data_IF_654473498236
#
_entry.id   IF_654473498236
#
_cell.length_a   1.000
_cell.length_b   1.000
_cell.length_c   1.000
_cell.angle_alpha   90.00
_cell.angle_beta   90.00
_cell.angle_gamma   90.00
#
_symmetry.space_group_name_H-M   'P 1'
#
loop_
_entity.id
_entity.type
_entity.pdbx_description
1 polymer ?
#
# COMPACT_ATOMS: atom_id res chain seq x y z
N UNK A 1 18.98 -5.26 -23.97
CA UNK A 1 19.05 -6.71 -23.01
C UNK A 1 18.17 -6.05 -22.11
N UNK A 2 16.72 -6.15 -21.60
CA UNK A 2 16.35 -5.86 -20.11
C UNK A 2 16.13 -6.71 -19.27
N UNK A 3 16.92 -6.99 -18.18
CA UNK A 3 16.91 -7.66 -17.12
C UNK A 3 16.39 -7.13 -16.39
N UNK A 4 14.90 -6.76 -15.88
CA UNK A 4 14.62 -5.92 -14.89
C UNK A 4 12.79 -6.58 -14.59
N UNK A 5 12.35 -7.97 -14.44
CA UNK A 5 11.54 -8.41 -13.49
C UNK A 5 11.90 -9.45 -12.54
N UNK A 6 12.61 -9.39 -12.00
CA UNK A 6 12.65 -9.65 -10.36
C UNK A 6 11.41 -8.76 -10.23
N UNK A 7 10.33 -9.76 -10.07
CA UNK A 7 8.92 -8.58 -9.42
C UNK A 7 9.28 -8.31 -8.11
N UNK A 8 10.13 -7.68 -7.62
CA UNK A 8 9.96 -8.19 -5.88
C UNK A 8 8.39 -7.47 -5.30
N UNK A 9 8.10 -8.66 -4.81
CA UNK A 9 6.61 -8.21 -4.34
C UNK A 9 6.40 -7.04 -3.34
N UNK A 10 7.13 -7.18 -2.55
CA UNK A 10 7.47 -6.23 -1.27
C UNK A 10 6.97 -4.69 -2.46
N UNK A 11 8.42 -4.48 -3.55
CA UNK A 11 8.03 -3.27 -4.31
C UNK A 11 6.05 -2.92 -5.22
N UNK A 12 5.81 -4.31 -5.07
CA UNK A 12 4.17 -4.04 -5.42
C UNK A 12 3.31 -3.73 -4.61
N UNK A 13 3.36 -3.93 -3.31
CA UNK A 13 3.14 -4.10 -2.21
C UNK A 13 3.02 -2.57 -1.63
N UNK A 14 4.56 -1.85 -1.40
CA UNK A 14 4.65 -0.70 -1.53
C UNK A 14 3.62 0.52 -2.23
N UNK A 15 3.83 0.17 -3.95
CA UNK A 15 3.17 1.01 -4.94
C UNK A 15 1.71 0.87 -4.07
N UNK A 16 0.65 0.04 -4.21
CA UNK A 16 -0.78 -0.10 -3.71
C UNK A 16 -0.49 0.84 -2.29
N UNK A 17 0.31 0.59 -1.48
CA UNK A 17 -0.23 0.93 0.12
C UNK A 17 -0.20 2.85 -0.20
N UNK A 18 0.80 2.86 -1.34
CA UNK A 18 1.38 4.61 -1.36
C UNK A 18 0.07 5.22 -2.40
N UNK A 19 -0.74 3.75 -3.21
CA UNK A 19 -2.31 4.75 -3.69
C UNK A 19 -3.09 4.76 -3.06
N UNK A 20 -2.98 3.83 -1.90
CA UNK A 20 -3.94 3.73 -0.88
C UNK A 20 -4.35 4.87 -0.02
N UNK A 21 -2.81 5.68 0.27
CA UNK A 21 -2.88 6.54 1.08
C UNK A 21 -2.72 8.07 0.35
N UNK A 22 -2.57 8.36 -0.95
CA UNK A 22 -3.03 9.16 -1.57
C UNK A 22 -4.45 9.28 -1.86
N UNK A 23 -5.29 8.27 -2.14
CA UNK A 23 -6.66 7.92 -1.92
C UNK A 23 -7.45 8.54 -1.03
N UNK A 24 -6.50 8.20 0.80
CA UNK A 24 -7.34 8.92 1.91
C UNK A 24 -7.37 10.20 1.88
N UNK A 25 -5.79 10.42 1.59
CA UNK A 25 -5.89 12.00 1.78
C UNK A 25 -6.18 12.91 0.70
N UNK A 26 -7.34 12.17 -0.41
CA UNK A 26 -7.85 13.01 -1.29
C UNK A 26 -9.20 12.96 -0.67
N UNK A 27 -9.37 11.60 0.33
CA UNK A 27 -10.71 11.19 0.87
C UNK A 27 -10.90 12.41 1.53
N UNK A 28 -10.07 12.18 2.45
CA UNK A 28 -10.41 13.52 3.81
C UNK A 28 -9.87 14.63 3.09
N UNK A 29 -9.83 15.57 2.35
CA UNK A 29 -9.23 17.05 1.95
C UNK A 29 -11.24 17.35 1.27
N UNK A 30 -11.96 15.81 0.58
CA UNK A 30 -12.83 16.38 0.54
C UNK A 30 -14.07 15.80 1.44
N UNK A 31 -14.03 15.97 2.65
CA UNK A 31 -14.16 15.56 3.80
C UNK A 31 -15.30 14.18 3.64
N UNK A 32 -15.13 12.77 2.88
CA UNK A 32 -15.63 11.87 2.63
C UNK A 32 -14.77 11.05 3.69
N UNK A 33 -15.64 11.42 5.06
CA UNK A 33 -14.63 10.27 6.28
C UNK A 33 -14.77 9.06 6.45
N UNK A 34 -16.16 8.31 5.50
CA UNK A 34 -15.73 6.93 5.37
C UNK A 34 -15.38 6.64 4.84
N UNK A 35 -14.84 7.22 3.84
CA UNK A 35 -14.45 6.35 2.21
C UNK A 35 -12.53 7.20 2.93
N UNK A 36 -12.37 7.66 3.96
CA UNK A 36 -11.21 8.03 4.47
C UNK A 36 -10.49 7.06 5.23
N UNK A 37 -11.85 6.34 6.22
CA UNK A 37 -11.23 5.53 7.44
C UNK A 37 -11.70 3.87 6.55
N UNK A 38 -12.06 3.85 5.88
CA UNK A 38 -11.72 2.48 4.79
C UNK A 38 -10.54 2.37 3.73
N UNK A 39 -10.47 3.73 3.37
CA UNK A 39 -9.08 3.21 2.31
C UNK A 39 -7.95 3.36 3.21
N UNK A 40 -7.70 4.14 4.58
CA UNK A 40 -6.58 3.79 5.73
C UNK A 40 -6.63 2.64 6.17
N UNK A 41 -7.78 1.68 6.21
CA UNK A 41 -7.87 0.36 6.63
C UNK A 41 -6.81 -0.75 5.84
N UNK A 42 -7.22 -0.50 4.58
CA UNK A 42 -6.94 -1.20 3.45
C UNK A 42 -5.93 -0.74 3.12
N UNK A 43 -4.71 0.40 3.62
CA UNK A 43 -3.68 0.55 3.55
C UNK A 43 -3.00 -0.01 4.78
N UNK A 44 -3.66 0.04 5.56
CA UNK A 44 -2.95 -0.93 7.06
C UNK A 44 -2.88 -2.18 6.76
N UNK A 45 -3.65 -3.03 6.42
CA UNK A 45 -3.86 -4.35 5.57
C UNK A 45 -2.77 -4.46 4.78
N UNK A 46 -2.45 -3.64 3.90
CA UNK A 46 -1.03 -4.15 2.54
C UNK A 46 0.23 -3.64 3.69
N UNK A 47 0.34 -2.80 4.32
CA UNK A 47 1.34 -2.61 5.34
C UNK A 47 1.91 -3.92 5.90
N UNK A 48 0.19 -4.41 6.64
CA UNK A 48 0.86 -5.80 7.57
C UNK A 48 1.05 -6.72 6.55
N UNK A 49 0.93 -6.76 5.51
CA UNK A 49 1.22 -7.68 3.99
C UNK A 49 3.41 -7.78 4.04
N UNK A 50 3.18 -6.21 3.88
CA UNK A 50 4.43 -5.59 4.02
C UNK A 50 5.38 -6.02 4.69
N UNK A 51 5.08 -5.83 5.94
CA UNK A 51 5.73 -6.34 7.08
C UNK A 51 6.29 -7.99 7.28
N UNK A 52 4.82 -8.71 6.97
CA UNK A 52 5.18 -10.09 7.04
C UNK A 52 5.80 -10.64 6.04
N UNK A 53 6.35 -10.17 5.22
CA UNK A 53 7.55 -10.01 3.93
C UNK A 53 8.91 -9.45 4.60
N UNK A 54 8.77 -8.46 4.90
CA UNK A 54 10.05 -8.08 5.02
C UNK A 54 10.41 -9.21 7.04
N UNK A 55 9.56 -9.58 7.51
CA UNK A 55 9.63 -10.35 8.53
C UNK A 55 9.63 -11.82 8.13
N UNK A 56 10.05 -11.90 7.06
CA UNK A 56 10.46 -13.22 6.29
C UNK A 56 11.97 -13.37 5.96
N UNK A 57 12.85 -13.00 6.78
CA UNK A 57 14.23 -12.89 6.09
C UNK A 57 14.11 -14.18 5.53
N UNK A 58 14.92 -14.78 4.37
CA UNK A 58 15.63 -16.03 4.03
C UNK A 58 16.71 -16.05 4.65
#
# INVERSE_FOLDING_TARGET
>A
MFSIFKKDPKKKLNKQYSEKLELAMKAQRNGDIKGYSMLTSEAEDIYKEIQKLEATPN
#
